data_IF_067526769125
#
_entry.id   IF_067526769125
#
_cell.length_a   1.000
_cell.length_b   1.000
_cell.length_c   1.000
_cell.angle_alpha   90.00
_cell.angle_beta   90.00
_cell.angle_gamma   90.00
#
_symmetry.space_group_name_H-M   'P 1'
#
loop_
_entity.id
_entity.type
_entity.pdbx_description
1 polymer ?
#
# COMPACT_ATOMS: atom_id res chain seq x y z
N UNK A 1 -28.38 18.77 -23.37
CA UNK A 1 -26.88 18.75 -22.47
C UNK A 1 -26.03 19.41 -22.57
N UNK A 2 -25.57 20.55 -22.37
CA UNK A 2 -24.57 21.52 -22.69
C UNK A 2 -23.36 20.57 -22.02
N UNK A 3 -22.50 20.35 -22.38
CA UNK A 3 -21.37 19.39 -22.40
C UNK A 3 -20.40 19.94 -21.30
N UNK A 4 -19.68 18.89 -20.93
CA UNK A 4 -18.60 19.73 -19.92
C UNK A 4 -17.40 20.26 -20.21
N UNK A 5 -17.86 21.74 -20.95
CA UNK A 5 -16.56 22.52 -21.67
C UNK A 5 -15.52 22.87 -20.85
N UNK A 6 -15.47 22.50 -19.34
CA UNK A 6 -14.12 22.70 -18.50
C UNK A 6 -13.15 21.74 -18.49
N UNK A 7 -13.92 20.26 -18.77
CA UNK A 7 -12.99 19.09 -18.75
C UNK A 7 -12.21 18.96 -20.24
N UNK A 8 -11.09 19.39 -19.98
CA UNK A 8 -10.01 18.97 -21.25
C UNK A 8 -9.27 17.69 -20.75
N UNK A 9 -8.61 16.93 -21.44
CA UNK A 9 -7.74 15.97 -21.26
C UNK A 9 -6.41 15.99 -20.31
N UNK A 10 -6.14 17.23 -20.41
CA UNK A 10 -4.91 17.79 -19.85
C UNK A 10 -5.84 17.71 -18.19
N UNK A 11 -6.92 18.29 -18.02
CA UNK A 11 -7.97 18.05 -16.52
C UNK A 11 -7.61 16.65 -15.61
N UNK A 12 -8.52 15.80 -16.81
CA UNK A 12 -8.50 14.52 -16.71
C UNK A 12 -7.61 13.81 -16.37
N UNK A 13 -6.23 14.17 -17.07
CA UNK A 13 -5.03 13.69 -16.76
C UNK A 13 -4.72 14.00 -15.56
N UNK A 14 -4.35 15.52 -14.76
CA UNK A 14 -3.89 15.49 -13.33
C UNK A 14 -4.76 15.26 -12.74
N UNK A 15 -6.36 14.71 -12.78
CA UNK A 15 -7.19 14.47 -11.83
C UNK A 15 -6.41 12.60 -11.42
N UNK A 16 -6.40 12.05 -12.77
CA UNK A 16 -6.05 10.83 -12.76
C UNK A 16 -4.62 10.65 -11.67
N UNK A 17 -3.84 11.32 -12.21
CA UNK A 17 -2.57 11.38 -11.50
C UNK A 17 -2.71 12.18 -10.01
N UNK A 18 -3.33 13.00 -9.90
CA UNK A 18 -3.45 13.07 -8.53
C UNK A 18 -4.42 12.51 -7.63
N UNK A 19 -5.04 11.72 -8.01
CA UNK A 19 -5.97 10.70 -7.14
C UNK A 19 -5.96 9.14 -6.92
N UNK A 20 -5.06 8.71 -8.21
CA UNK A 20 -5.01 7.55 -8.59
C UNK A 20 -3.36 7.26 -8.29
N UNK A 21 -2.56 8.47 -8.40
CA UNK A 21 -1.23 7.72 -8.29
C UNK A 21 -0.54 8.68 -6.65
N UNK A 22 0.29 8.13 -5.76
CA UNK A 22 0.17 7.90 -4.68
C UNK A 22 1.82 8.37 -5.05
N UNK A 23 2.85 9.20 -5.39
CA UNK A 23 4.30 9.51 -5.48
C UNK A 23 4.86 9.02 -3.89
N UNK A 24 5.59 8.36 -4.46
CA UNK A 24 6.32 7.47 -3.02
C UNK A 24 7.93 7.52 -3.13
N UNK A 25 8.70 8.02 -2.06
CA UNK A 25 10.22 8.86 -2.15
C UNK A 25 10.61 7.31 -2.05
N UNK A 26 11.55 6.97 -2.25
CA UNK A 26 12.60 5.92 -1.99
C UNK A 26 13.15 6.07 -0.57
N UNK A 27 13.68 5.16 -0.03
CA UNK A 27 14.31 4.94 1.28
C UNK A 27 13.64 5.58 2.18
N UNK A 28 12.42 5.74 2.20
CA UNK A 28 11.98 6.03 3.64
C UNK A 28 12.50 5.26 4.95
N UNK A 29 12.68 6.67 5.66
CA UNK A 29 13.04 6.12 7.41
C UNK A 29 12.46 7.19 8.05
N UNK A 30 11.98 6.72 9.68
CA UNK A 30 11.95 7.59 10.31
C UNK A 30 12.50 6.97 11.63
N UNK A 31 13.38 7.54 12.62
CA UNK A 31 14.12 6.49 13.17
C UNK A 31 13.36 6.41 14.40
N UNK A 32 12.13 6.92 14.84
CA UNK A 32 10.85 6.55 15.53
C UNK A 32 10.23 5.86 15.84
N UNK A 33 10.29 5.39 14.20
CA UNK A 33 9.30 3.95 13.76
C UNK A 33 9.65 3.25 13.20
N UNK A 34 9.30 2.03 13.01
CA UNK A 34 9.21 1.03 12.27
C UNK A 34 7.99 0.50 11.02
N UNK A 35 8.08 0.35 9.85
CA UNK A 35 7.46 -0.13 9.15
C UNK A 35 6.93 -1.18 8.66
N UNK A 36 6.17 -1.63 9.59
CA UNK A 36 5.68 -3.25 8.70
C UNK A 36 4.71 -3.45 7.73
N UNK A 37 5.07 -4.34 6.97
CA UNK A 37 4.49 -4.66 6.07
C UNK A 37 3.60 -5.90 5.61
N UNK A 38 2.45 -5.67 5.50
CA UNK A 38 1.80 -7.23 5.73
C UNK A 38 1.96 -7.59 3.58
N UNK A 39 2.91 -8.63 3.68
CA UNK A 39 3.16 -8.55 1.78
C UNK A 39 1.95 -10.03 1.73
N UNK A 40 1.08 -9.64 0.88
CA UNK A 40 0.35 -10.74 0.34
C UNK A 40 0.37 -11.23 -1.22
N UNK A 41 1.24 -12.68 -0.70
CA UNK A 41 2.41 -13.47 -1.89
C UNK A 41 2.05 -13.62 -2.81
N UNK A 42 0.57 -13.87 -2.89
CA UNK A 42 -0.33 -14.17 -4.11
C UNK A 42 -0.16 -13.23 -5.67
N UNK A 43 0.08 -11.75 -4.77
CA UNK A 43 0.00 -11.09 -5.92
C UNK A 43 1.27 -11.07 -6.34
N UNK A 44 1.98 -11.42 -6.19
CA UNK A 44 3.78 -11.51 -6.85
C UNK A 44 4.48 -10.69 -6.50
N UNK A 45 5.97 -10.91 -6.74
CA UNK A 45 7.28 -10.71 -6.10
C UNK A 45 7.93 -9.02 -6.45
N UNK A 46 7.04 -8.43 -7.20
CA UNK A 46 6.83 -7.38 -7.85
C UNK A 46 6.54 -5.90 -6.68
N UNK A 47 5.59 -6.73 -5.96
CA UNK A 47 5.13 -5.50 -4.48
C UNK A 47 6.30 -6.01 -3.27
N UNK A 48 6.95 -6.75 -3.15
CA UNK A 48 8.13 -6.94 -2.71
C UNK A 48 9.00 -5.99 -2.94
N UNK A 49 9.47 -5.71 -4.02
CA UNK A 49 10.25 -5.13 -4.68
C UNK A 49 9.77 -3.25 -4.50
N UNK A 50 9.09 -3.41 -4.69
CA UNK A 50 8.10 -2.24 -4.55
C UNK A 50 8.61 -1.48 -2.93
N UNK A 51 8.17 -2.30 -2.04
CA UNK A 51 8.73 -2.46 -0.74
C UNK A 51 9.92 -1.85 -0.31
N UNK A 52 10.83 -2.43 -0.82
CA UNK A 52 12.21 -2.59 -0.43
C UNK A 52 12.53 -1.32 -1.52
N UNK A 53 12.48 -1.13 -2.09
CA UNK A 53 12.76 0.28 -2.88
C UNK A 53 12.58 1.29 -2.31
N UNK A 54 11.29 1.98 -1.52
CA UNK A 54 10.38 2.76 -1.05
C UNK A 54 11.04 2.56 0.56
N UNK A 55 11.09 1.78 1.43
CA UNK A 55 11.36 1.83 2.49
C UNK A 55 12.78 1.10 2.92
N UNK A 56 13.39 2.08 3.99
CA UNK A 56 14.76 1.82 3.94
C UNK A 56 15.02 0.39 4.58
N UNK A 57 14.39 0.29 5.73
CA UNK A 57 14.40 -1.01 7.16
C UNK A 57 12.82 -1.52 7.12
N UNK A 58 12.05 -1.77 6.18
CA UNK A 58 10.91 -2.51 6.66
C UNK A 58 10.90 -3.99 6.80
N UNK A 59 10.21 -4.51 7.69
CA UNK A 59 9.78 -5.51 8.42
C UNK A 59 8.93 -6.01 7.70
N UNK A 60 8.84 -6.84 6.85
CA UNK A 60 8.11 -8.14 5.90
C UNK A 60 7.22 -9.28 6.94
N UNK A 61 6.38 -9.02 6.91
CA UNK A 61 4.85 -10.27 7.28
C UNK A 61 4.50 -10.70 5.97
N UNK A 62 5.35 -11.79 5.79
CA UNK A 62 4.82 -12.91 4.29
C UNK A 62 3.16 -13.06 4.71
N UNK A 63 2.62 -12.88 3.82
CA UNK A 63 0.69 -13.42 3.89
C UNK A 63 0.56 -14.55 2.75
N UNK A 64 0.25 -15.45 3.03
CA UNK A 64 -0.41 -16.64 2.10
C UNK A 64 -1.67 -16.23 1.30
N UNK A 65 -2.06 -15.11 1.05
CA UNK A 65 -3.20 -14.32 0.72
C UNK A 65 -3.21 -13.56 -0.27
N UNK A 66 -4.41 -12.51 -1.36
CA UNK A 66 -4.48 -11.47 -2.02
C UNK A 66 -3.97 -10.39 -1.15
N UNK A 67 -4.14 -9.28 -1.46
CA UNK A 67 -4.49 -8.19 -1.32
C UNK A 67 -5.42 -7.68 -0.04
N UNK A 68 -6.55 -8.09 -0.13
CA UNK A 68 -7.64 -7.79 0.83
C UNK A 68 -8.10 -8.97 1.41
N UNK A 69 -7.79 -10.45 1.35
CA UNK A 69 -8.43 -11.55 1.97
C UNK A 69 -7.91 -11.35 3.12
N UNK A 70 -6.41 -11.17 3.71
CA UNK A 70 -6.67 -10.70 5.15
C UNK A 70 -7.27 -9.54 5.77
N UNK A 71 -7.44 -8.68 5.48
CA UNK A 71 -8.88 -7.84 6.19
C UNK A 71 -10.11 -7.92 5.71
N UNK A 72 -10.50 -8.43 4.56
CA UNK A 72 -11.69 -8.62 4.65
C UNK A 72 -12.52 -9.99 5.08
N UNK A 73 -11.63 -11.28 4.32
CA UNK A 73 -11.95 -12.66 4.37
C UNK A 73 -11.32 -13.04 5.80
N UNK A 74 -10.72 -12.48 7.14
CA UNK A 74 -9.96 -13.07 7.72
C UNK A 74 -9.84 -11.85 8.62
N UNK A 75 -10.66 -10.87 9.38
CA UNK A 75 -10.23 -9.78 9.94
C UNK A 75 -9.59 -10.05 11.23
N UNK A 76 -10.42 -11.02 12.17
CA UNK A 76 -9.59 -11.61 13.29
C UNK A 76 -8.42 -12.07 13.28
N UNK A 77 -7.47 -13.06 12.11
CA UNK A 77 -6.10 -12.91 11.86
C UNK A 77 -5.25 -11.93 11.47
N UNK A 78 -6.06 -10.68 10.70
CA UNK A 78 -5.38 -9.64 10.86
C UNK A 78 -5.49 -8.81 12.38
N UNK A 79 -6.13 -8.99 13.12
CA UNK A 79 -5.94 -7.84 14.23
C UNK A 79 -4.99 -9.07 14.91
N UNK A 80 -4.64 -10.24 15.40
CA UNK A 80 -4.17 -11.06 16.35
C UNK A 80 -3.15 -10.84 15.61
N UNK A 81 -2.70 -10.55 14.03
CA UNK A 81 -0.79 -10.35 13.58
C UNK A 81 -0.63 -8.79 14.48
N UNK A 82 -1.57 -8.39 14.17
CA UNK A 82 -1.30 -6.33 14.57
C UNK A 82 -0.86 -6.55 16.01
N UNK A 83 -1.87 -7.08 17.22
CA UNK A 83 -1.40 -7.33 18.62
C UNK A 83 -0.53 -8.14 18.44
N UNK A 84 0.05 -9.21 18.21
CA UNK A 84 1.46 -9.67 18.70
C UNK A 84 2.59 -8.68 18.15
N UNK A 85 2.68 -8.06 16.82
CA UNK A 85 3.44 -6.86 16.22
C UNK A 85 3.96 -5.64 17.26
N UNK A 86 2.49 -5.45 17.58
CA UNK A 86 2.34 -4.63 18.90
C UNK A 86 2.69 -4.50 20.61
N UNK A 87 2.67 -5.95 20.62
CA UNK A 87 2.89 -6.62 22.27
C UNK A 87 1.95 -6.10 23.05
N UNK A 88 0.75 -6.05 22.37
CA UNK A 88 -0.54 -5.85 22.85
C UNK A 88 -1.81 -7.47 23.27
#
# INVERSE_FOLDING_TARGET
>A
MTGLTFVSKQSLFNQFYSDLITPLANMIENDETKVHIFYAEKMGEKYLKRYKKHFKNPIIHRQNYRHEELLASYPEKWYQSVMAICNI
#
